data_IF_209455623692
#
_entry.id   IF_209455623692
#
_cell.length_a   1.000
_cell.length_b   1.000
_cell.length_c   1.000
_cell.angle_alpha   90.00
_cell.angle_beta   90.00
_cell.angle_gamma   90.00
#
_symmetry.space_group_name_H-M   'P 1'
#
loop_
_entity.id
_entity.type
_entity.pdbx_description
1 polymer ?
#
# COMPACT_ATOMS: atom_id res chain seq x y z
N UNK A 1 15.46 54.35 31.35
CA UNK A 1 14.73 53.23 31.85
C UNK A 1 14.87 51.94 31.51
N UNK A 2 16.36 51.45 32.07
CA UNK A 2 16.50 50.64 33.13
C UNK A 2 14.77 49.72 33.94
N UNK A 3 15.08 48.48 34.07
CA UNK A 3 16.09 47.70 34.49
C UNK A 3 16.28 46.06 34.55
N UNK A 4 17.31 45.44 34.82
CA UNK A 4 17.24 43.99 34.91
C UNK A 4 16.27 42.73 35.47
N UNK A 5 16.78 41.53 34.48
CA UNK A 5 17.11 40.37 35.36
C UNK A 5 16.08 39.60 35.75
N UNK A 6 16.37 38.50 35.45
CA UNK A 6 17.23 37.05 36.28
C UNK A 6 16.98 35.80 35.53
N UNK A 7 18.64 35.50 35.97
CA UNK A 7 19.21 34.15 35.72
C UNK A 7 18.90 33.61 36.91
N UNK A 8 19.54 31.75 36.91
CA UNK A 8 18.97 30.73 36.43
C UNK A 8 19.55 30.02 37.90
N UNK A 9 18.26 28.90 37.97
CA UNK A 9 18.65 27.44 38.92
C UNK A 9 18.64 27.57 40.13
N UNK A 10 17.12 26.86 40.37
CA UNK A 10 17.53 25.35 41.47
C UNK A 10 16.96 24.13 40.69
N UNK A 11 17.86 23.29 40.91
CA UNK A 11 18.17 22.07 39.86
C UNK A 11 17.35 21.64 40.69
N UNK A 12 16.85 19.91 40.93
CA UNK A 12 16.76 18.90 41.75
C UNK A 12 15.32 18.63 42.40
N UNK A 13 14.17 17.43 41.34
CA UNK A 13 13.92 16.34 42.05
C UNK A 13 12.99 15.95 41.01
N UNK A 14 12.78 14.62 40.42
CA UNK A 14 11.95 14.28 39.42
C UNK A 14 12.93 13.64 38.28
N UNK A 15 13.96 13.57 38.47
CA UNK A 15 14.92 12.13 37.95
C UNK A 15 15.12 11.38 38.86
N UNK A 16 14.46 9.94 38.64
CA UNK A 16 15.02 8.59 39.13
C UNK A 16 13.76 7.67 39.24
N UNK A 17 13.84 6.72 37.93
CA UNK A 17 12.29 5.83 37.62
C UNK A 17 12.61 5.09 36.71
N UNK A 18 13.19 4.74 35.84
CA UNK A 18 13.45 3.78 34.60
C UNK A 18 14.65 4.11 33.86
N UNK A 19 15.87 3.72 33.87
CA UNK A 19 16.62 3.68 32.94
C UNK A 19 16.26 2.24 32.39
N UNK A 20 16.15 1.91 30.91
CA UNK A 20 16.19 0.71 30.48
C UNK A 20 15.54 0.74 29.00
N UNK A 21 15.57 1.01 27.88
CA UNK A 21 15.60 1.24 26.85
C UNK A 21 16.20 1.94 25.83
N UNK A 22 17.43 1.08 25.28
CA UNK A 22 18.36 2.05 24.18
C UNK A 22 17.47 2.12 23.15
N UNK A 23 17.35 3.88 22.55
CA UNK A 23 16.28 3.67 21.48
C UNK A 23 17.67 3.88 20.15
N UNK A 24 17.00 3.78 19.22
CA UNK A 24 18.19 3.67 17.83
C UNK A 24 18.56 5.36 17.49
N UNK A 25 19.32 5.76 16.78
CA UNK A 25 19.59 7.16 16.32
C UNK A 25 18.87 7.90 15.75
N UNK A 26 17.59 8.58 16.11
CA UNK A 26 16.45 8.69 15.22
C UNK A 26 17.04 10.47 14.89
N UNK A 27 16.91 10.79 13.67
CA UNK A 27 17.18 12.27 12.76
C UNK A 27 17.13 13.21 14.13
N UNK A 28 18.23 13.60 14.28
CA UNK A 28 18.27 15.20 14.40
C UNK A 28 18.32 15.79 13.16
N UNK A 29 17.80 16.30 12.78
CA UNK A 29 16.91 17.12 11.47
C UNK A 29 15.68 18.13 12.08
N UNK A 30 15.47 19.20 11.65
CA UNK A 30 14.91 20.17 11.31
C UNK A 30 13.21 20.33 11.84
N UNK A 31 12.72 20.81 12.81
CA UNK A 31 11.01 20.91 13.38
C UNK A 31 10.32 20.53 12.30
N UNK A 32 10.13 20.89 11.17
CA UNK A 32 9.59 20.50 9.87
C UNK A 32 9.43 18.82 9.82
N UNK A 33 10.52 18.77 9.27
CA UNK A 33 10.72 16.91 8.66
C UNK A 33 10.48 16.23 9.95
N UNK A 34 10.49 16.36 11.13
CA UNK A 34 9.96 16.02 11.89
C UNK A 34 8.31 15.41 12.63
N UNK A 35 7.87 16.55 12.44
CA UNK A 35 6.51 16.86 11.92
C UNK A 35 5.38 16.10 11.29
N UNK A 36 6.56 15.65 9.90
CA UNK A 36 5.94 15.32 8.60
C UNK A 36 6.26 13.38 8.96
N UNK A 37 7.05 12.98 9.29
CA UNK A 37 7.25 11.69 9.38
C UNK A 37 5.96 11.30 10.56
N UNK A 38 5.75 11.51 11.22
CA UNK A 38 4.46 11.13 12.12
C UNK A 38 2.79 11.66 11.66
N UNK A 39 3.24 12.26 10.36
CA UNK A 39 1.66 12.48 9.94
C UNK A 39 2.17 11.95 8.35
N UNK A 40 2.26 10.62 7.90
CA UNK A 40 2.77 9.69 7.37
C UNK A 40 1.18 9.07 7.16
N UNK A 41 0.21 9.34 6.57
CA UNK A 41 -0.98 8.53 6.10
C UNK A 41 -0.20 7.64 5.06
N UNK A 42 0.05 6.50 5.68
CA UNK A 42 -0.07 5.41 5.36
C UNK A 42 0.67 5.23 3.73
N UNK A 43 1.58 4.66 3.61
CA UNK A 43 1.67 4.52 2.39
C UNK A 43 2.64 3.25 2.53
N UNK A 44 2.14 1.83 2.82
CA UNK A 44 2.63 0.48 2.52
C UNK A 44 2.45 0.34 1.92
N UNK A 45 2.75 0.16 0.43
CA UNK A 45 2.47 -0.90 -0.60
C UNK A 45 2.76 -2.17 -0.59
N UNK A 46 1.99 -3.33 -0.37
CA UNK A 46 3.01 -4.72 -0.15
C UNK A 46 2.40 -5.15 -1.90
N UNK A 47 3.79 -5.51 -2.60
CA UNK A 47 3.69 -6.10 -3.41
C UNK A 47 4.73 -7.59 -3.80
N UNK A 48 3.42 -8.51 -3.88
CA UNK A 48 3.88 -10.04 -3.79
C UNK A 48 4.49 -10.69 -4.72
N UNK A 49 5.80 -10.73 -4.70
CA UNK A 49 6.30 -11.58 -5.96
C UNK A 49 6.25 -13.06 -5.69
N UNK A 50 5.71 -13.89 -6.39
CA UNK A 50 6.03 -15.25 -6.86
C UNK A 50 6.35 -16.22 -7.90
N UNK A 51 7.67 -15.88 -8.07
CA UNK A 51 8.19 -16.71 -8.96
C UNK A 51 9.64 -17.62 -8.54
N UNK A 52 9.56 -19.07 -8.48
CA UNK A 52 10.59 -20.29 -8.50
C UNK A 52 9.71 -21.13 -7.84
N UNK A 53 9.20 -21.96 -8.84
CA UNK A 53 9.42 -23.56 -8.97
C UNK A 53 8.15 -23.94 -9.80
N UNK A 54 8.75 -24.09 -11.06
CA UNK A 54 8.35 -25.15 -12.31
C UNK A 54 8.50 -26.74 -11.45
N UNK A 55 7.46 -27.18 -11.19
CA UNK A 55 7.72 -29.06 -11.12
C UNK A 55 6.66 -29.42 -11.76
N UNK A 56 6.92 -30.63 -12.33
CA UNK A 56 6.24 -31.40 -13.21
C UNK A 56 5.14 -32.26 -12.87
N UNK A 57 3.67 -32.64 -13.40
CA UNK A 57 2.73 -33.45 -13.10
C UNK A 57 3.22 -34.25 -12.22
N UNK A 58 3.25 -34.79 -11.61
CA UNK A 58 3.54 -36.09 -10.49
C UNK A 58 1.65 -36.84 -10.95
N UNK A 59 1.90 -38.13 -11.42
CA UNK A 59 0.75 -38.84 -11.81
C UNK A 59 0.20 -39.58 -10.64
N UNK A 60 -0.91 -39.82 -10.12
CA UNK A 60 -1.09 -40.48 -9.12
C UNK A 60 -2.11 -41.62 -9.14
N UNK A 61 -2.02 -43.16 -9.33
CA UNK A 61 -2.70 -44.22 -9.71
C UNK A 61 -3.11 -43.89 -7.92
N UNK A 62 -4.30 -44.11 -7.88
CA UNK A 62 -4.58 -44.71 -6.46
C UNK A 62 -6.44 -44.83 -5.78
N UNK A 63 -6.74 -45.74 -5.95
CA UNK A 63 -7.98 -46.21 -5.57
C UNK A 63 -8.50 -45.92 -3.92
N UNK A 64 -9.83 -44.89 -3.89
CA UNK A 64 -10.07 -44.74 -2.16
C UNK A 64 -11.54 -44.27 -2.31
N UNK A 65 -12.59 -45.03 -1.62
CA UNK A 65 -13.76 -45.51 -1.87
C UNK A 65 -14.15 -43.81 -1.20
N UNK A 66 -15.43 -43.87 -1.76
CA UNK A 66 -16.81 -42.45 -0.76
C UNK A 66 -17.66 -43.66 -0.56
N UNK A 67 -17.57 -43.64 0.75
CA UNK A 67 -19.15 -43.89 1.68
C UNK A 67 -19.64 -42.74 1.52
N UNK A 68 -21.07 -42.61 1.65
CA UNK A 68 -21.98 -41.59 2.09
C UNK A 68 -22.56 -42.23 3.62
N UNK A 69 -22.76 -41.43 4.31
CA UNK A 69 -24.28 -41.08 5.29
C UNK A 69 -24.69 -39.83 5.39
N UNK A 70 -25.83 -39.25 5.37
CA UNK A 70 -27.66 -38.80 5.18
C UNK A 70 -27.75 -38.52 6.54
N UNK A 71 -28.34 -37.47 6.44
CA UNK A 71 -29.47 -36.80 7.37
C UNK A 71 -29.79 -36.60 9.32
N UNK A 72 -30.86 -35.78 9.39
CA UNK A 72 -31.28 -35.51 10.08
C UNK A 72 -31.06 -34.39 11.57
N UNK A 73 -31.72 -33.57 12.35
CA UNK A 73 -33.24 -32.97 12.47
C UNK A 73 -33.08 -31.73 13.26
N UNK A 74 -34.24 -30.66 12.80
CA UNK A 74 -34.60 -30.05 13.41
C UNK A 74 -34.92 -29.95 14.76
N UNK A 75 -34.88 -28.68 15.63
CA UNK A 75 -35.64 -28.51 16.61
C UNK A 75 -35.29 -26.92 17.46
N UNK A 76 -36.48 -26.05 17.03
CA UNK A 76 -36.61 -25.15 17.73
C UNK A 76 -36.96 -24.76 19.72
N UNK A 77 -36.24 -23.84 20.10
CA UNK A 77 -36.33 -23.43 21.41
C UNK A 77 -36.47 -22.35 21.75
N UNK A 78 -38.00 -21.24 22.27
CA UNK A 78 -38.03 -20.00 22.52
C UNK A 78 -37.39 -19.51 24.02
N UNK A 79 -37.13 -18.07 24.01
CA UNK A 79 -37.11 -17.07 24.76
C UNK A 79 -36.84 -16.94 26.36
N UNK A 80 -35.78 -16.71 26.61
CA UNK A 80 -36.27 -15.55 28.12
C UNK A 80 -35.27 -14.95 27.98
N UNK A 81 -35.08 -13.37 28.64
CA UNK A 81 -34.00 -12.48 28.69
C UNK A 81 -34.15 -12.18 30.44
N UNK A 82 -33.21 -12.16 31.08
CA UNK A 82 -33.35 -11.58 32.43
C UNK A 82 -31.90 -10.30 32.61
N UNK A 83 -32.52 -9.40 32.95
CA UNK A 83 -31.18 -7.97 32.92
C UNK A 83 -29.68 -8.45 33.52
N UNK A 84 -29.48 -8.21 33.62
CA UNK A 84 -27.77 -7.54 34.38
C UNK A 84 -27.57 -7.38 35.63
N UNK A 85 -26.69 -8.69 36.09
CA UNK A 85 -26.17 -8.67 37.50
C UNK A 85 -25.10 -8.31 37.10
N UNK A 86 -24.76 -7.20 39.00
CA UNK A 86 -23.52 -6.45 38.97
C UNK A 86 -22.75 -7.67 39.14
N UNK A 87 -21.43 -7.33 38.20
CA UNK A 87 -20.55 -7.55 38.11
C UNK A 87 -19.42 -7.39 39.59
N UNK A 88 -18.41 -8.54 40.57
CA UNK A 88 -17.22 -8.26 41.57
C UNK A 88 -16.09 -8.48 40.59
N UNK A 89 -15.48 -8.03 40.94
CA UNK A 89 -13.72 -8.14 40.37
C UNK A 89 -13.27 -9.89 40.74
N UNK A 90 -13.60 -10.37 39.13
CA UNK A 90 -12.79 -11.79 39.78
C UNK A 90 -11.51 -11.65 40.04
N UNK A 91 -10.90 -12.84 41.06
CA UNK A 91 -9.45 -13.20 41.03
C UNK A 91 -8.96 -13.47 39.77
N UNK A 92 -7.84 -12.62 39.02
CA UNK A 92 -6.34 -13.64 38.35
C UNK A 92 -6.26 -15.06 38.51
N UNK A 93 -7.01 -15.87 37.70
CA UNK A 93 -6.56 -17.42 37.60
C UNK A 93 -5.62 -17.25 36.13
N UNK A 94 -4.75 -17.62 36.16
CA UNK A 94 -3.91 -17.53 35.49
C UNK A 94 -4.32 -19.24 34.70
N UNK A 95 -4.97 -18.96 33.40
CA UNK A 95 -5.74 -20.08 32.35
C UNK A 95 -5.10 -20.26 31.15
N UNK A 96 -4.56 -21.25 30.67
CA UNK A 96 -3.92 -21.28 29.40
C UNK A 96 -4.86 -20.91 28.04
N UNK A 97 -4.73 -19.84 27.50
CA UNK A 97 -5.67 -19.68 26.39
C UNK A 97 -5.49 -20.82 25.59
N UNK A 98 -6.53 -21.34 24.99
CA UNK A 98 -7.28 -22.58 24.00
C UNK A 98 -7.81 -21.48 23.22
N UNK A 99 -6.63 -21.01 22.28
CA UNK A 99 -7.34 -20.23 20.67
C UNK A 99 -7.72 -20.86 19.55
N UNK A 100 -9.47 -20.82 19.97
CA UNK A 100 -10.13 -21.14 18.67
C UNK A 100 -10.72 -20.30 17.88
N UNK A 101 -9.56 -19.49 17.31
CA UNK A 101 -9.48 -18.60 15.71
C UNK A 101 -9.27 -19.45 14.81
N UNK A 102 -9.41 -19.79 13.93
CA UNK A 102 -9.11 -19.99 12.53
C UNK A 102 -8.11 -18.81 11.99
N UNK A 103 -6.65 -18.48 12.56
CA UNK A 103 -6.02 -17.81 12.12
C UNK A 103 -5.48 -18.44 10.51
N UNK A 104 -5.29 -17.97 9.51
CA UNK A 104 -4.85 -19.04 8.46
C UNK A 104 -3.01 -19.32 9.04
N UNK A 105 -2.96 -20.39 9.24
CA UNK A 105 -1.62 -20.95 9.42
C UNK A 105 -0.86 -21.41 7.92
N UNK A 106 -0.02 -20.01 7.80
CA UNK A 106 0.92 -19.91 6.89
C UNK A 106 1.22 -21.54 6.66
N UNK A 107 1.33 -22.19 5.74
CA UNK A 107 2.04 -23.45 5.15
C UNK A 107 3.55 -23.26 5.81
N UNK A 108 4.03 -24.15 6.69
CA UNK A 108 5.08 -24.17 7.06
C UNK A 108 6.03 -25.43 6.41
N UNK A 109 6.82 -25.01 5.97
CA UNK A 109 7.47 -26.17 5.08
C UNK A 109 8.25 -26.98 6.56
N UNK A 110 7.90 -28.21 6.12
CA UNK A 110 8.51 -28.82 7.48
C UNK A 110 9.49 -29.36 7.52
N UNK A 111 10.85 -29.33 7.74
CA UNK A 111 11.81 -29.29 7.26
C UNK A 111 13.32 -28.42 8.02
N UNK A 112 12.83 -26.66 7.87
CA UNK A 112 13.32 -26.10 8.51
C UNK A 112 12.47 -24.86 8.63
N UNK A 113 12.03 -24.53 9.98
CA UNK A 113 11.08 -23.33 10.83
C UNK A 113 11.54 -22.43 10.15
N UNK A 114 11.59 -21.91 8.95
CA UNK A 114 11.43 -20.42 8.26
C UNK A 114 9.99 -20.32 8.04
N UNK A 115 9.14 -19.59 8.19
CA UNK A 115 8.28 -18.87 7.97
C UNK A 115 9.09 -18.06 6.48
N UNK A 116 8.32 -18.54 5.62
CA UNK A 116 8.36 -17.94 3.99
C UNK A 116 7.43 -16.65 4.87
N UNK A 117 7.92 -15.42 5.01
CA UNK A 117 6.86 -14.03 4.41
C UNK A 117 7.21 -13.86 2.81
N UNK A 118 5.73 -13.61 2.58
CA UNK A 118 5.76 -13.08 1.03
C UNK A 118 6.59 -12.25 0.71
N UNK A 119 7.97 -12.51 -0.28
CA UNK A 119 8.81 -11.07 -0.27
C UNK A 119 7.20 -10.03 -0.57
N UNK A 120 7.50 -8.84 0.25
CA UNK A 120 6.88 -7.85 -0.07
C UNK A 120 7.37 -6.26 -0.28
N UNK A 121 7.74 -5.59 -1.77
CA UNK A 121 8.54 -4.51 -2.21
C UNK A 121 7.71 -3.24 -1.59
N UNK A 122 8.18 -2.83 -0.46
CA UNK A 122 7.77 -1.27 -0.21
C UNK A 122 7.99 0.12 -1.43
N UNK A 123 6.66 0.64 -1.71
CA UNK A 123 6.64 1.68 -2.75
C UNK A 123 6.46 2.61 -1.58
N UNK A 124 7.44 3.84 -1.45
CA UNK A 124 7.52 5.32 -1.33
C UNK A 124 6.59 6.24 -1.90
N UNK A 125 5.39 7.10 -1.37
CA UNK A 125 4.66 8.31 -1.99
C UNK A 125 4.96 8.87 -1.76
N UNK A 126 6.02 9.70 -0.76
CA UNK A 126 6.00 10.78 0.44
C UNK A 126 6.68 11.83 -0.70
N UNK A 127 7.57 12.21 -1.67
CA UNK A 127 7.67 12.66 -2.93
C UNK A 127 7.16 13.39 -3.35
N UNK A 128 5.52 12.52 -4.03
CA UNK A 128 4.57 12.50 -4.82
C UNK A 128 3.08 12.77 -3.91
N UNK A 129 3.20 11.78 -3.19
CA UNK A 129 1.71 12.03 -2.15
C UNK A 129 1.77 12.53 -1.24
N UNK A 130 2.77 12.73 -0.49
CA UNK A 130 3.20 13.64 0.62
C UNK A 130 3.02 15.44 0.22
N UNK A 131 3.81 15.26 -1.09
CA UNK A 131 3.56 16.93 -1.63
C UNK A 131 1.79 17.09 -1.80
N UNK A 132 1.03 16.57 -2.06
CA UNK A 132 -0.32 16.93 -2.38
C UNK A 132 -0.94 17.28 -1.06
N UNK A 133 -0.55 17.32 0.16
CA UNK A 133 -0.44 17.88 1.74
C UNK A 133 -0.85 19.37 1.56
N UNK A 134 -1.85 19.80 1.40
CA UNK A 134 -1.95 21.12 1.87
C UNK A 134 -0.97 22.01 2.41
N UNK A 135 -0.17 23.11 2.09
CA UNK A 135 0.67 23.71 2.66
C UNK A 135 2.30 22.90 2.71
N UNK A 136 2.15 21.77 1.88
CA UNK A 136 3.54 21.02 1.67
C UNK A 136 3.86 21.30 0.57
N UNK A 137 5.47 22.02 0.30
CA UNK A 137 5.93 21.56 -1.20
C UNK A 137 7.22 21.87 -0.38
N UNK A 138 8.08 20.83 -1.47
CA UNK A 138 9.75 20.44 -1.35
C UNK A 138 10.60 21.12 -2.23
N UNK A 139 11.63 21.75 -1.79
CA UNK A 139 12.71 22.14 -2.74
C UNK A 139 13.17 21.25 -3.40
N UNK A 140 13.70 21.31 -4.05
CA UNK A 140 14.48 20.40 -5.20
C UNK A 140 16.01 19.79 -3.70
N UNK A 141 16.21 21.03 -3.33
CA UNK A 141 17.14 20.26 -2.01
C UNK A 141 16.61 19.48 -0.68
N UNK A 142 15.58 19.60 -0.46
CA UNK A 142 14.39 19.05 0.28
C UNK A 142 14.24 17.43 -0.30
N UNK A 143 13.53 17.74 -1.50
CA UNK A 143 13.51 16.34 -1.89
C UNK A 143 14.77 15.15 -2.23
N UNK A 144 15.82 15.84 -2.54
CA UNK A 144 17.00 15.09 -2.18
C UNK A 144 17.29 14.69 -0.65
N UNK A 145 17.38 15.74 0.25
CA UNK A 145 17.21 14.65 1.82
C UNK A 145 15.92 13.94 1.84
N UNK A 146 15.00 13.72 1.15
CA UNK A 146 14.01 12.49 1.44
C UNK A 146 14.33 11.83 0.91
N UNK A 147 14.44 11.94 0.14
CA UNK A 147 14.93 10.94 -1.09
C UNK A 147 16.21 9.81 -0.41
N UNK A 148 17.45 10.54 -0.15
CA UNK A 148 18.73 10.26 0.79
C UNK A 148 18.49 8.85 1.77
N UNK A 149 17.39 10.14 2.54
CA UNK A 149 16.46 8.75 3.77
C UNK A 149 15.77 7.67 3.13
N UNK A 150 14.85 7.92 2.88
CA UNK A 150 14.34 6.93 1.92
C UNK A 150 14.94 5.52 1.73
N UNK A 151 16.24 5.81 0.95
CA UNK A 151 17.11 4.94 0.94
C UNK A 151 17.86 4.61 1.78
N UNK A 152 17.74 4.97 2.83
CA UNK A 152 18.59 4.31 4.20
C UNK A 152 17.91 3.41 5.04
N UNK A 153 16.22 3.66 4.85
CA UNK A 153 14.85 3.04 5.05
C UNK A 153 15.16 1.64 4.52
N UNK A 154 15.21 1.57 2.99
CA UNK A 154 15.32 0.09 1.95
C UNK A 154 14.18 -0.08 1.93
N UNK A 155 13.46 1.04 1.14
CA UNK A 155 12.40 0.98 0.21
C UNK A 155 12.88 0.67 -1.14
N UNK A 156 11.70 -0.40 -1.76
CA UNK A 156 12.19 -0.71 -3.05
C UNK A 156 11.90 0.35 -4.29
N UNK A 157 11.21 1.17 -4.43
CA UNK A 157 10.74 1.78 -4.96
C UNK A 157 10.22 3.66 -4.30
N UNK A 158 10.48 4.51 -4.94
CA UNK A 158 10.19 5.34 -4.67
C UNK A 158 9.73 6.34 -5.70
N UNK A 159 8.51 6.80 -5.85
CA UNK A 159 7.82 7.83 -6.53
C UNK A 159 7.89 9.34 -6.50
N UNK A 160 8.42 9.30 -7.90
CA UNK A 160 9.30 11.04 -7.38
C UNK A 160 8.08 12.04 -8.00
N UNK A 161 7.25 12.26 -7.88
CA UNK A 161 6.83 12.89 -8.64
C UNK A 161 5.65 12.39 -9.68
N UNK A 162 4.48 14.15 -10.15
CA UNK A 162 3.53 13.42 -11.41
C UNK A 162 4.79 14.04 -12.52
N UNK A 163 4.64 12.74 -13.32
CA UNK A 163 4.71 13.44 -14.98
C UNK A 163 3.96 14.48 -15.85
N UNK A 164 4.43 15.99 -14.88
CA UNK A 164 3.87 17.17 -15.57
C UNK A 164 5.27 18.33 -15.87
N UNK A 165 5.20 18.96 -16.96
CA UNK A 165 5.64 20.22 -17.20
C UNK A 165 6.05 21.15 -16.00
N UNK A 166 4.90 21.23 -15.16
CA UNK A 166 4.37 22.17 -14.11
C UNK A 166 5.24 21.42 -12.74
N UNK A 167 5.77 20.20 -13.03
CA UNK A 167 6.68 19.91 -11.41
C UNK A 167 7.99 19.92 -11.54
N UNK A 168 8.23 21.36 -11.46
CA UNK A 168 10.13 21.81 -12.15
C UNK A 168 11.15 20.94 -11.53
N UNK A 169 11.06 20.64 -10.03
CA UNK A 169 11.68 19.55 -9.60
C UNK A 169 11.89 18.18 -10.20
N UNK A 170 11.42 17.16 -10.45
CA UNK A 170 11.07 16.33 -10.40
C UNK A 170 12.25 15.86 -11.54
N UNK A 171 12.63 16.59 -12.79
CA UNK A 171 13.55 15.71 -13.77
C UNK A 171 14.94 15.83 -13.38
N UNK A 172 15.24 16.81 -12.23
CA UNK A 172 16.47 17.07 -11.85
C UNK A 172 16.67 16.22 -10.50
N UNK A 173 15.39 15.78 -9.80
CA UNK A 173 15.59 14.76 -8.87
C UNK A 173 15.92 13.23 -9.49
N UNK A 174 15.24 12.92 -10.64
CA UNK A 174 15.26 11.68 -11.17
C UNK A 174 16.53 11.75 -11.68
N UNK A 175 17.78 12.61 -12.13
CA UNK A 175 18.94 12.71 -12.15
C UNK A 175 19.66 12.50 -11.35
N UNK A 176 19.15 13.29 -10.30
CA UNK A 176 19.88 13.26 -8.65
C UNK A 176 20.02 11.93 -8.45
N UNK A 177 18.55 11.07 -8.13
CA UNK A 177 18.34 9.83 -7.82
C UNK A 177 19.21 9.07 -8.37
N UNK A 178 19.50 8.68 -9.77
CA UNK A 178 20.15 7.56 -10.56
C UNK A 178 21.79 7.66 -10.22
N UNK A 179 21.66 8.66 -9.97
CA UNK A 179 23.33 9.45 -10.10
C UNK A 179 23.92 8.35 -8.72
N UNK A 180 23.09 8.92 -7.47
CA UNK A 180 23.41 8.80 -6.01
C UNK A 180 23.14 7.26 -5.43
N UNK A 181 21.93 6.60 -6.77
CA UNK A 181 21.48 5.85 -5.75
C UNK A 181 21.44 4.59 -7.28
N UNK A 182 21.70 3.95 -7.39
CA UNK A 182 22.07 3.29 -9.04
C UNK A 182 21.18 2.04 -9.13
N UNK A 183 20.89 1.57 -7.78
CA UNK A 183 19.66 0.76 -7.19
C UNK A 183 18.62 0.35 -6.98
N UNK A 184 18.60 1.83 -6.64
CA UNK A 184 16.96 2.24 -6.53
C UNK A 184 15.97 2.33 -7.38
N UNK A 185 14.60 1.68 -7.51
CA UNK A 185 13.72 1.92 -8.60
C UNK A 185 12.74 3.48 -8.52
N UNK A 186 12.84 4.05 -9.77
CA UNK A 186 12.77 5.87 -9.22
C UNK A 186 11.39 5.13 -10.36
N UNK A 187 10.67 5.69 -9.80
CA UNK A 187 8.91 5.70 -10.73
C UNK A 187 8.60 7.55 -10.94
N UNK A 188 7.31 6.94 -11.63
CA UNK A 188 6.69 9.04 -11.60
C UNK A 188 4.96 8.12 -12.12
N UNK A 189 4.53 8.89 -11.17
CA UNK A 189 3.03 8.74 -11.02
C UNK A 189 2.36 9.68 -12.46
N UNK A 190 1.75 8.94 -13.46
CA UNK A 190 0.97 9.54 -14.90
C UNK A 190 -0.13 9.14 -14.83
N UNK A 191 -0.63 10.44 -15.16
CA UNK A 191 -2.64 10.33 -15.93
C UNK A 191 -2.25 9.70 -17.44
N UNK A 192 -3.42 9.09 -17.59
CA UNK A 192 -3.20 8.22 -18.89
C UNK A 192 -3.40 9.66 -20.14
N UNK A 193 -2.91 10.34 -20.64
CA UNK A 193 -2.42 11.34 -21.22
C UNK A 193 -1.35 11.33 -22.02
N UNK A 194 -1.64 11.61 -23.43
CA UNK A 194 -0.47 11.84 -24.29
C UNK A 194 0.59 12.71 -24.03
N UNK A 195 0.37 13.75 -23.48
CA UNK A 195 1.16 15.10 -22.99
C UNK A 195 2.00 14.51 -21.89
N UNK A 196 1.72 13.80 -20.89
CA UNK A 196 2.27 13.18 -20.09
C UNK A 196 3.17 12.50 -20.29
N UNK A 197 2.26 11.35 -20.71
CA UNK A 197 3.68 10.34 -20.83
C UNK A 197 5.06 10.79 -21.91
N UNK A 198 4.62 11.65 -22.76
CA UNK A 198 5.53 12.05 -23.36
C UNK A 198 6.84 12.52 -22.74
N UNK A 199 6.12 13.68 -21.76
CA UNK A 199 7.19 14.13 -20.92
C UNK A 199 7.92 13.24 -20.06
N UNK A 200 6.88 12.13 -19.83
CA UNK A 200 7.42 11.37 -18.35
C UNK A 200 8.74 10.18 -19.72
N UNK A 201 8.66 10.04 -21.22
CA UNK A 201 9.57 9.31 -21.22
C UNK A 201 10.73 10.09 -21.82
N UNK A 202 10.61 11.69 -22.00
CA UNK A 202 11.91 12.42 -21.72
C UNK A 202 12.84 12.41 -20.55
N UNK A 203 12.37 12.46 -19.52
CA UNK A 203 12.83 12.23 -17.75
C UNK A 203 13.09 10.52 -17.64
N UNK A 204 13.06 9.97 -18.36
CA UNK A 204 13.42 8.01 -18.44
C UNK A 204 13.09 7.49 -17.03
N UNK A 205 12.03 7.41 -16.30
CA UNK A 205 11.60 7.07 -15.10
C UNK A 205 12.20 5.66 -15.58
N UNK A 206 12.35 4.34 -14.41
CA UNK A 206 12.38 3.03 -14.58
C UNK A 206 11.59 2.37 -14.65
N UNK A 207 10.41 3.48 -14.06
CA UNK A 207 8.62 3.03 -14.14
C UNK A 207 7.67 3.72 -14.49
N UNK A 208 6.78 3.76 -14.96
CA UNK A 208 5.61 5.18 -14.81
C UNK A 208 4.65 4.22 -14.36
N UNK A 209 4.39 4.96 -13.63
CA UNK A 209 3.15 4.70 -13.03
C UNK A 209 1.53 5.25 -13.49
N UNK A 210 1.06 4.68 -14.58
CA UNK A 210 -0.06 5.15 -14.98
C UNK A 210 -1.12 5.13 -13.82
N UNK A 211 -2.23 6.25 -13.87
CA UNK A 211 -3.74 6.08 -13.17
C UNK A 211 -4.59 6.05 -14.19
N UNK A 212 -5.77 5.73 -13.69
CA UNK A 212 -7.12 6.03 -14.48
C UNK A 212 -8.04 5.43 -13.00
N UNK A 213 -9.56 6.35 -13.12
CA UNK A 213 -10.95 6.00 -12.09
C UNK A 213 -11.79 4.77 -12.67
N UNK A 214 -11.91 3.60 -11.91
CA UNK A 214 -12.61 2.51 -12.17
C UNK A 214 -13.87 2.68 -11.41
N UNK A 215 -14.16 3.23 -10.95
CA UNK A 215 -15.82 3.76 -10.05
C UNK A 215 -16.41 4.41 -11.07
N UNK A 216 -17.95 4.01 -11.03
CA UNK A 216 -18.78 4.65 -11.65
C UNK A 216 -19.23 6.23 -11.63
N UNK A 217 -19.25 6.36 -9.90
CA UNK A 217 -19.33 7.69 -9.44
C UNK A 217 -17.77 8.44 -10.08
N UNK A 218 -16.57 8.26 -10.00
CA UNK A 218 -15.38 8.78 -10.60
C UNK A 218 -15.70 9.03 -12.21
N UNK A 219 -16.40 7.99 -12.93
CA UNK A 219 -16.38 8.21 -14.04
C UNK A 219 -17.70 8.79 -14.69
N UNK A 220 -18.96 8.63 -14.19
CA UNK A 220 -19.82 9.39 -14.75
C UNK A 220 -20.14 10.75 -13.89
N UNK A 221 -19.77 10.96 -12.64
CA UNK A 221 -20.41 12.05 -11.75
C UNK A 221 -19.14 13.26 -11.75
N UNK A 222 -18.11 12.55 -11.81
CA UNK A 222 -16.49 13.61 -12.53
C UNK A 222 -16.20 13.72 -13.24
N UNK A 223 -15.86 12.57 -14.41
CA UNK A 223 -15.34 12.76 -15.40
C UNK A 223 -16.17 12.99 -16.68
N UNK A 224 -17.68 12.61 -16.81
CA UNK A 224 -18.54 12.68 -18.14
C UNK A 224 -18.20 11.50 -18.69
N UNK A 225 -17.89 10.84 -18.24
CA UNK A 225 -17.19 9.23 -19.34
C UNK A 225 -18.01 7.92 -19.19
N UNK A 226 -17.90 6.81 -19.87
CA UNK A 226 -18.53 5.28 -19.71
C UNK A 226 -17.22 4.60 -19.39
N UNK A 227 -18.00 3.61 -18.98
CA UNK A 227 -16.22 2.29 -18.59
C UNK A 227 -15.63 2.22 -20.07
N UNK A 228 -16.11 1.91 -20.97
CA UNK A 228 -15.70 2.20 -22.46
C UNK A 228 -14.65 2.82 -22.61
N UNK A 229 -14.95 4.02 -22.27
CA UNK A 229 -13.72 5.30 -22.34
C UNK A 229 -12.70 4.69 -21.80
N UNK A 230 -13.00 4.51 -19.72
CA UNK A 230 -12.00 4.03 -19.13
C UNK A 230 -11.07 2.90 -19.69
N UNK A 231 -11.37 1.86 -20.24
CA UNK A 231 -10.79 0.40 -20.81
C UNK A 231 -9.84 1.06 -22.16
N UNK A 232 -10.66 1.69 -22.80
CA UNK A 232 -9.75 2.29 -24.07
C UNK A 232 -8.65 3.31 -23.83
N UNK A 233 -9.14 4.19 -23.16
CA UNK A 233 -7.96 5.22 -22.57
C UNK A 233 -7.10 4.69 -21.92
N UNK A 234 -7.26 3.82 -20.79
CA UNK A 234 -6.08 2.85 -20.47
C UNK A 234 -5.25 2.03 -21.49
N UNK A 235 -5.98 1.22 -22.34
CA UNK A 235 -4.83 0.18 -23.12
C UNK A 235 -4.51 1.70 -24.24
N UNK A 236 -4.56 2.20 -24.54
CA UNK A 236 -4.00 3.70 -25.69
C UNK A 236 -2.72 3.96 -24.71
N UNK A 237 -3.10 4.63 -23.49
CA UNK A 237 -2.15 4.99 -23.11
C UNK A 237 -0.68 4.09 -22.43
N UNK A 238 -1.18 2.65 -21.80
CA UNK A 238 -0.34 1.54 -22.31
C UNK A 238 0.70 1.37 -23.41
N UNK A 239 -0.17 1.68 -24.19
CA UNK A 239 0.24 1.20 -25.33
C UNK A 239 0.74 2.53 -26.09
N UNK A 240 1.19 3.11 -25.82
CA UNK A 240 1.81 5.11 -26.15
C UNK A 240 3.00 4.77 -25.04
N UNK A 241 3.36 4.68 -23.84
CA UNK A 241 3.78 4.49 -23.01
C UNK A 241 4.72 3.59 -23.47
N UNK A 242 4.91 2.20 -23.89
CA UNK A 242 5.55 0.97 -24.69
C UNK A 242 5.71 1.72 -25.80
N UNK A 243 5.30 2.33 -26.70
CA UNK A 243 6.02 2.68 -27.89
C UNK A 243 7.27 3.48 -27.55
N UNK A 244 7.18 4.42 -26.99
CA UNK A 244 8.20 5.19 -26.09
C UNK A 244 9.27 4.65 -24.93
N UNK A 245 9.20 3.13 -24.62
CA UNK A 245 10.26 2.63 -24.30
C UNK A 245 10.11 2.33 -22.66
N UNK A 246 8.95 2.92 -22.13
CA UNK A 246 9.10 2.50 -20.79
C UNK A 246 8.31 1.61 -20.42
N UNK A 247 8.91 1.29 -18.76
CA UNK A 247 8.31 0.24 -18.64
C UNK A 247 6.93 0.79 -17.58
N UNK A 248 5.35 -0.15 -17.43
CA UNK A 248 4.46 0.81 -17.30
C UNK A 248 3.96 -0.12 -15.85
N UNK A 249 3.18 0.31 -14.93
CA UNK A 249 2.38 -0.09 -14.01
C UNK A 249 0.80 1.12 -13.69
N UNK A 250 0.09 0.19 -13.72
CA UNK A 250 -1.28 1.17 -13.50
C UNK A 250 -1.94 0.82 -12.46
N UNK A 251 -2.41 2.40 -11.97
CA UNK A 251 -3.26 2.40 -10.51
C UNK A 251 -4.83 2.35 -10.97
N UNK A 252 -5.11 1.65 -10.49
CA UNK A 252 -6.78 1.94 -10.56
C UNK A 252 -7.56 2.91 -9.22
N UNK A 253 -7.61 3.74 -9.83
CA UNK A 253 -7.97 5.06 -9.07
C UNK A 253 -9.72 4.76 -8.30
N UNK A 254 -10.40 4.73 -6.61
CA UNK A 254 -11.37 4.07 -6.22
C UNK A 254 -12.16 2.87 -6.50
N UNK A 255 -11.06 1.61 -6.69
CA UNK A 255 -11.14 0.41 -6.53
C UNK A 255 -12.17 0.05 -5.40
N UNK A 256 -12.39 1.07 -4.16
CA UNK A 256 -12.76 -0.26 -3.53
C UNK A 256 -14.49 0.70 -3.27
N UNK A 257 -14.65 0.88 -4.16
CA UNK A 257 -15.87 1.57 -4.61
C UNK A 257 -16.46 1.46 -5.86
N UNK A 258 -15.99 0.73 -6.58
CA UNK A 258 -15.84 0.40 -8.22
C UNK A 258 -16.79 -1.18 -8.22
N UNK A 259 -17.24 -1.54 -9.14
CA UNK A 259 -17.88 -2.29 -9.35
C UNK A 259 -16.53 -3.55 -10.12
N UNK A 260 -17.00 -4.54 -8.87
CA UNK A 260 -15.76 -5.71 -8.96
C UNK A 260 -15.34 -6.39 -10.25
N UNK A 261 -16.56 -6.84 -10.43
CA UNK A 261 -16.51 -7.13 -12.16
C UNK A 261 -15.92 -6.44 -13.12
N UNK A 262 -16.19 -4.93 -13.08
CA UNK A 262 -15.10 -3.84 -14.21
C UNK A 262 -13.62 -3.86 -13.86
N UNK A 263 -13.55 -4.03 -12.42
CA UNK A 263 -12.04 -3.85 -11.80
C UNK A 263 -11.48 -4.93 -12.62
N UNK A 264 -11.36 -6.28 -12.05
CA UNK A 264 -11.33 -7.15 -12.99
C UNK A 264 -10.99 -6.85 -14.21
N UNK A 265 -11.73 -6.97 -15.15
CA UNK A 265 -11.85 -6.84 -16.77
C UNK A 265 -10.50 -5.95 -16.79
N UNK A 266 -10.66 -4.69 -16.42
CA UNK A 266 -9.70 -3.39 -16.19
C UNK A 266 -8.27 -4.20 -16.08
N UNK A 267 -7.93 -4.95 -14.81
CA UNK A 267 -7.03 -5.65 -14.36
C UNK A 267 -6.40 -6.37 -15.85
N UNK A 268 -7.52 -7.31 -15.98
CA UNK A 268 -7.00 -8.21 -17.23
C UNK A 268 -6.44 -7.86 -18.63
N UNK A 269 -7.08 -6.62 -18.88
CA UNK A 269 -6.99 -6.20 -19.90
C UNK A 269 -5.84 -5.14 -19.62
N UNK A 270 -5.01 -5.24 -18.77
CA UNK A 270 -4.03 -4.18 -18.44
C UNK A 270 -2.86 -5.00 -18.61
N UNK A 271 -3.01 -6.41 -17.67
CA UNK A 271 -2.13 -7.51 -17.60
C UNK A 271 -1.50 -8.50 -18.98
N UNK A 272 -2.58 -8.53 -20.33
CA UNK A 272 -2.83 -9.12 -21.18
C UNK A 272 -1.71 -7.81 -22.65
N UNK A 273 -1.91 -6.34 -21.65
CA UNK A 273 -0.79 -5.77 -22.30
C UNK A 273 0.74 -5.58 -22.17
N UNK A 274 0.44 -6.29 -20.64
CA UNK A 274 1.95 -6.88 -20.26
C UNK A 274 2.90 -5.63 -19.28
N UNK A 275 1.43 -5.29 -18.62
CA UNK A 275 1.73 -3.84 -17.44
C UNK A 275 2.35 -5.01 -16.45
N UNK A 276 3.60 -4.46 -15.35
CA UNK A 276 4.54 -4.66 -14.99
C UNK A 276 3.74 -4.90 -12.81
N UNK A 277 2.75 -4.49 -12.86
CA UNK A 277 1.71 -4.65 -11.67
C UNK A 277 0.70 -3.56 -11.82
N UNK A 278 -0.45 -4.21 -11.47
CA UNK A 278 -2.03 -3.36 -10.48
C UNK A 278 -1.96 -3.05 -9.37
N UNK A 279 -2.15 -1.45 -9.14
CA UNK A 279 -2.38 -0.77 -8.10
C UNK A 279 -3.94 -0.62 -7.75
N UNK A 280 -4.15 -0.97 -6.70
CA UNK A 280 -5.71 -0.65 -6.25
C UNK A 280 -5.62 0.50 -5.27
N UNK A 281 -6.44 1.69 -5.58
CA UNK A 281 -6.14 2.83 -4.51
C UNK A 281 -7.42 3.14 -3.50
N UNK A 282 -7.75 3.15 -2.42
CA UNK A 282 -8.88 3.10 -1.28
C UNK A 282 -8.71 4.96 -1.65
N UNK A 283 -9.18 5.61 -2.63
CA UNK A 283 -9.09 6.84 -2.42
C UNK A 283 -9.67 7.67 -1.57
N UNK A 284 -10.61 7.08 -0.93
CA UNK A 284 -11.62 7.92 0.20
C UNK A 284 -11.65 7.07 1.38
N UNK A 285 -10.84 6.61 2.26
CA UNK A 285 -9.86 6.31 3.03
C UNK A 285 -10.98 5.22 3.75
N UNK A 286 -12.04 4.71 3.04
CA UNK A 286 -13.32 4.02 3.45
C UNK A 286 -13.38 2.88 3.73
N UNK A 287 -12.63 2.36 2.51
CA UNK A 287 -12.56 0.19 2.62
C UNK A 287 -12.35 -0.21 4.55
N UNK A 288 -12.25 -1.27 4.66
CA UNK A 288 -12.15 -2.36 5.61
C UNK A 288 -11.32 -2.81 5.30
N UNK A 289 -10.38 -3.58 6.31
CA UNK A 289 -9.46 -4.80 5.91
C UNK A 289 -10.43 -5.90 5.07
N UNK A 290 -10.97 -6.36 5.85
CA UNK A 290 -12.13 -7.63 4.94
C UNK A 290 -12.22 -6.77 3.06
N UNK A 291 -12.88 -5.58 3.22
CA UNK A 291 -12.95 -5.27 2.21
C UNK A 291 -11.78 -4.92 1.39
N UNK A 292 -10.75 -5.05 1.37
CA UNK A 292 -9.00 -4.48 0.61
C UNK A 292 -9.08 -6.33 0.45
N UNK A 293 -9.40 -7.42 1.18
CA UNK A 293 -8.69 -8.44 1.10
C UNK A 293 -9.58 -9.42 -0.07
N UNK A 294 -10.97 -8.92 -0.11
CA UNK A 294 -11.81 -9.51 -0.65
C UNK A 294 -11.14 -8.85 -2.62
N UNK A 295 -11.20 -7.81 -2.15
CA UNK A 295 -10.58 -7.15 -3.67
C UNK A 295 -9.66 -7.85 -4.43
N UNK A 296 -8.34 -7.73 -3.23
CA UNK A 296 -6.89 -8.55 -3.69
C UNK A 296 -7.15 -9.86 -4.46
N UNK A 297 -8.06 -10.49 -3.12
CA UNK A 297 -8.11 -12.07 -3.67
C UNK A 297 -9.14 -12.28 -4.93
N UNK A 298 -9.96 -11.47 -5.30
CA UNK A 298 -11.09 -11.32 -6.35
C UNK A 298 -10.15 -10.76 -7.87
N UNK A 299 -8.67 -9.94 -8.04
CA UNK A 299 -8.15 -9.81 -8.48
C UNK A 299 -7.06 -10.68 -8.87
N UNK A 300 -6.49 -11.54 -7.80
CA UNK A 300 -5.51 -12.86 -7.69
C UNK A 300 -6.26 -13.92 -8.54
N UNK A 301 -7.62 -14.06 -8.57
CA UNK A 301 -7.93 -14.99 -8.92
C UNK A 301 -7.90 -14.72 -10.81
N UNK A 302 -8.17 -13.46 -11.25
CA UNK A 302 -7.75 -12.85 -12.66
C UNK A 302 -6.68 -12.53 -13.18
N UNK A 303 -5.34 -12.39 -12.39
CA UNK A 303 -4.50 -11.99 -13.11
C UNK A 303 -3.19 -12.43 -12.36
N UNK A 304 -2.22 -12.91 -12.89
CA UNK A 304 -0.88 -13.13 -12.29
C UNK A 304 0.50 -12.06 -12.04
N UNK A 305 -0.14 -10.93 -12.63
CA UNK A 305 1.50 -10.21 -12.30
C UNK A 305 0.84 -9.22 -10.88
N UNK A 306 1.86 -8.61 -10.43
CA UNK A 306 2.31 -8.24 -8.56
C UNK A 306 0.79 -7.56 -8.83
N UNK A 307 0.46 -7.47 -7.41
CA UNK A 307 -0.76 -6.45 -7.14
C UNK A 307 -0.24 -5.94 -5.92
N UNK A 308 -0.38 -4.58 -5.90
CA UNK A 308 -0.63 -3.35 -5.35
C UNK A 308 -1.38 -2.75 -4.67
N UNK A 309 -1.43 -2.64 -3.21
CA UNK A 309 -2.48 -1.52 -2.79
C UNK A 309 -2.09 -0.02 -2.07
N UNK A 310 -2.74 0.85 -2.13
CA UNK A 310 -2.74 2.36 -1.34
C UNK A 310 -3.78 2.89 -0.71
N UNK A 311 -3.71 2.85 0.53
CA UNK A 311 -4.57 2.79 1.34
C UNK A 311 -4.63 4.28 2.31
N UNK A 312 -5.77 5.06 2.27
CA UNK A 312 -6.28 5.74 2.65
C UNK A 312 -6.39 5.78 4.40
N UNK A 313 -6.15 6.92 5.14
CA UNK A 313 -6.32 6.79 6.44
C UNK A 313 -7.50 7.73 7.42
N UNK A 314 -8.50 8.09 6.19
CA UNK A 314 -9.15 8.94 7.12
C UNK A 314 -9.86 8.19 8.09
N UNK A 315 -9.97 6.95 8.30
CA UNK A 315 -10.68 6.49 9.06
C UNK A 315 -9.62 5.37 10.56
N UNK A 316 -8.60 5.81 10.13
CA UNK A 316 -7.41 5.51 10.93
C UNK A 316 -6.79 3.38 10.53
N UNK A 317 -7.55 2.86 9.14
CA UNK A 317 -7.56 1.90 9.34
C UNK A 317 -6.18 1.51 8.01
N UNK A 318 -5.37 2.55 7.32
CA UNK A 318 -4.51 2.27 6.14
C UNK A 318 -3.53 1.20 6.50
N UNK A 319 -3.07 1.08 7.84
CA UNK A 319 -2.14 0.58 8.41
C UNK A 319 -2.40 -1.02 8.27
N UNK A 320 -4.26 -1.59 8.63
CA UNK A 320 -4.70 -2.26 9.15
C UNK A 320 -5.12 -2.98 7.34
N UNK A 321 -5.45 -2.24 6.72
CA UNK A 321 -5.73 -2.20 5.14
C UNK A 321 -4.50 -2.95 4.28
N UNK A 322 -3.36 -2.19 4.32
CA UNK A 322 -2.24 -2.29 3.19
C UNK A 322 -0.99 -3.50 4.20
#
# INVERSE_FOLDING_TARGET
MQLQQFGPGIAKQLTEGLVGVSQPPFFVGEPKIRRYCFHLRSCLVISSSCDRFARQPLHFSGTGRYQHILSLSSKSIKSQTPGPPFIRPYPLRRSRFETGTNIALFPTNSEKGTILMPEYEIIDTTLREGEQTPGVLFSLPEKQRILDGLVKVGVAEVELGIASRFHPCTGPLIAYGRRTHPGLRLSLWSRCREEDIAWAADQKPDLLSLSIPVSDIHLEKRLQKDRDWALRTMCEAIASAKRQGLTVAIGFEDATRADLRFVNVMAKAAEEQGVVRVRLADTVGIASPGGITRLVESLRAEVRCPLAVHTHNDFGMATANG
#
